data_IF_138423147140
#
_entry.id   IF_138423147140
#
_cell.length_a   1.000
_cell.length_b   1.000
_cell.length_c   1.000
_cell.angle_alpha   90.00
_cell.angle_beta   90.00
_cell.angle_gamma   90.00
#
_symmetry.space_group_name_H-M   'P 1'
#
loop_
_entity.id
_entity.type
_entity.pdbx_description
1 polymer ?
#
# COMPACT_ATOMS: atom_id res chain seq x y z
N UNK A 1 -14.05 19.74 -4.10
CA UNK A 1 -14.40 17.92 -3.25
C UNK A 1 -13.02 17.48 -3.34
N UNK A 2 -12.30 17.24 -2.41
CA UNK A 2 -11.48 16.43 -2.09
C UNK A 2 -11.18 14.99 -2.71
N UNK A 3 -10.63 15.03 -3.97
CA UNK A 3 -10.35 13.44 -4.44
C UNK A 3 -9.58 12.43 -3.71
N UNK A 4 -9.86 12.10 -2.49
CA UNK A 4 -9.00 11.25 -1.88
C UNK A 4 -8.83 10.11 -2.43
N UNK A 5 -7.55 9.39 -2.87
CA UNK A 5 -6.70 8.73 -3.22
C UNK A 5 -6.73 7.35 -1.96
N UNK A 6 -7.27 6.05 -2.46
CA UNK A 6 -6.88 5.37 -1.36
C UNK A 6 -6.31 3.78 -1.94
N UNK A 7 -5.45 3.65 -1.07
CA UNK A 7 -4.92 2.21 -1.15
C UNK A 7 -5.15 1.29 -0.34
N UNK A 8 -5.64 0.36 -0.87
CA UNK A 8 -6.35 -1.16 0.05
C UNK A 8 -4.62 -1.49 0.44
N UNK A 9 -4.59 -2.27 1.50
CA UNK A 9 -3.52 -3.13 1.18
C UNK A 9 -4.11 -3.99 2.31
N UNK A 10 -4.55 -5.27 1.94
CA UNK A 10 -4.80 -6.35 2.59
C UNK A 10 -3.69 -6.92 3.04
N UNK A 11 -2.50 -6.78 3.44
CA UNK A 11 -1.42 -7.83 4.17
C UNK A 11 -1.62 -7.03 5.82
N UNK A 12 -1.13 -7.72 6.38
CA UNK A 12 -0.54 -7.62 7.48
C UNK A 12 0.78 -6.21 7.49
N UNK A 13 1.01 -5.06 8.00
CA UNK A 13 2.12 -4.70 8.05
C UNK A 13 3.41 -4.93 8.96
N UNK A 14 4.32 -4.94 8.34
CA UNK A 14 5.55 -5.33 9.21
C UNK A 14 6.04 -5.44 10.58
N UNK A 15 5.09 -3.89 10.92
CA UNK A 15 5.14 -4.06 12.62
C UNK A 15 4.31 -4.47 13.07
N UNK A 16 3.80 -5.82 12.71
CA UNK A 16 2.68 -6.75 13.14
C UNK A 16 1.02 -5.84 13.03
N UNK A 17 0.51 -4.55 12.52
CA UNK A 17 -0.52 -4.14 12.62
C UNK A 17 -1.53 -4.79 11.57
N UNK A 18 -2.23 -5.07 11.97
CA UNK A 18 -3.64 -5.76 10.81
C UNK A 18 -4.53 -4.37 10.60
N UNK A 19 -4.32 -4.30 9.37
CA UNK A 19 -5.00 -3.17 8.50
C UNK A 19 -6.54 -3.73 8.86
N UNK A 20 -7.38 -2.81 9.65
CA UNK A 20 -8.78 -3.01 9.08
C UNK A 20 -9.80 -2.05 8.51
N UNK A 21 -8.71 -1.05 7.71
CA UNK A 21 -9.70 -0.03 6.79
C UNK A 21 -8.63 0.25 5.71
N UNK A 22 -9.35 0.94 4.79
CA UNK A 22 -8.50 1.54 3.70
C UNK A 22 -7.14 2.60 4.06
N UNK A 23 -5.76 2.51 3.61
CA UNK A 23 -4.66 4.21 3.76
C UNK A 23 -5.12 4.98 2.58
N UNK A 24 -4.94 6.56 2.77
CA UNK A 24 -4.78 7.37 1.99
C UNK A 24 -3.50 7.56 1.49
N UNK A 25 -3.27 8.10 0.72
CA UNK A 25 -1.95 8.13 -0.24
C UNK A 25 -1.56 9.64 -0.17
N UNK A 26 -0.37 9.72 0.72
CA UNK A 26 -0.32 11.50 1.13
C UNK A 26 0.50 12.33 0.44
N UNK A 27 1.38 11.61 -0.65
CA UNK A 27 2.30 12.45 -1.54
C UNK A 27 1.69 12.45 -3.08
N UNK A 28 0.94 11.13 -2.83
CA UNK A 28 0.13 11.35 -4.80
C UNK A 28 -1.12 12.49 -4.58
N UNK A 29 -0.46 13.67 -5.89
CA UNK A 29 -1.21 14.58 -6.48
C UNK A 29 -2.78 13.53 -6.83
N UNK A 30 -3.87 14.43 -6.89
CA UNK A 30 -5.00 13.85 -7.60
C UNK A 30 -5.54 13.36 -8.88
N UNK A 31 -4.26 14.51 -9.23
CA UNK A 31 -4.05 15.14 -10.89
C UNK A 31 -3.33 14.38 -11.77
N UNK A 32 -1.86 13.47 -11.03
CA UNK A 32 -1.16 12.89 -11.73
C UNK A 32 -1.73 11.34 -11.39
N UNK A 33 -2.70 10.41 -10.77
CA UNK A 33 -2.79 9.54 -10.16
C UNK A 33 -4.27 9.76 -10.48
N UNK A 34 -5.27 8.78 -11.35
CA UNK A 34 -6.37 8.40 -10.81
C UNK A 34 -6.80 7.10 -10.07
N UNK A 35 -6.07 7.34 -9.11
CA UNK A 35 -5.92 5.73 -8.04
C UNK A 35 -7.09 6.18 -6.78
N UNK A 36 -8.54 6.18 -7.71
CA UNK A 36 -9.55 6.55 -6.63
C UNK A 36 -9.75 5.09 -5.77
N UNK A 37 -9.17 4.20 -6.08
CA UNK A 37 -9.35 2.78 -5.26
C UNK A 37 -8.39 1.89 -6.15
N UNK A 38 -7.36 1.97 -5.46
CA UNK A 38 -5.85 0.83 -5.64
C UNK A 38 -5.86 -0.62 -4.46
N UNK A 39 -5.54 -1.54 -4.87
CA UNK A 39 -5.14 -2.58 -4.14
C UNK A 39 -3.60 -2.98 -4.12
N UNK A 40 -3.00 -3.34 -3.55
CA UNK A 40 -1.61 -3.85 -3.55
C UNK A 40 -2.06 -5.56 -3.78
N UNK A 41 -1.84 -6.07 -4.71
CA UNK A 41 -1.85 -7.39 -5.11
C UNK A 41 -0.58 -8.50 -4.10
N UNK A 42 -1.00 -9.69 -4.02
CA UNK A 42 0.07 -10.57 -3.44
C UNK A 42 1.27 -10.81 -4.32
N UNK A 43 0.82 -10.62 -5.77
CA UNK A 43 2.72 -10.30 -6.23
C UNK A 43 2.99 -9.34 -6.40
N UNK A 44 2.75 -7.85 -5.09
CA UNK A 44 3.16 -6.64 -4.85
C UNK A 44 2.95 -5.62 -6.28
N UNK A 45 2.28 -5.84 -6.92
CA UNK A 45 1.26 -5.23 -8.06
C UNK A 45 0.17 -4.43 -7.60
N UNK A 46 0.03 -3.27 -8.46
CA UNK A 46 -0.71 -1.61 -7.83
C UNK A 46 -1.72 -2.24 -8.86
N UNK A 47 -3.09 -2.57 -8.55
CA UNK A 47 -4.09 -2.55 -9.28
C UNK A 47 -5.31 -1.29 -8.90
N UNK A 48 -5.45 -0.81 -9.96
CA UNK A 48 -6.68 -0.16 -9.85
C UNK A 48 -7.81 -0.13 -10.74
N UNK A 49 -9.30 -0.19 -10.05
CA UNK A 49 -10.40 -0.85 -10.66
C UNK A 49 -10.61 -0.11 -12.03
N UNK A 50 -10.11 1.25 -12.45
CA UNK A 50 -10.55 1.80 -13.40
C UNK A 50 -9.56 1.23 -14.52
N UNK A 51 -7.77 1.19 -13.96
CA UNK A 51 -6.78 1.22 -14.96
C UNK A 51 -6.29 0.26 -15.25
N UNK A 52 -6.58 -0.95 -14.15
CA UNK A 52 -6.01 -2.15 -14.19
C UNK A 52 -4.81 -2.17 -13.61
N UNK A 53 -3.73 -3.15 -14.34
CA UNK A 53 -2.39 -3.05 -13.41
C UNK A 53 -1.59 -1.86 -13.98
N UNK A 54 -1.38 -1.21 -12.73
CA UNK A 54 -0.59 -0.02 -12.47
C UNK A 54 1.09 -0.63 -12.13
N UNK A 55 1.57 -0.27 -13.31
CA UNK A 55 3.14 -0.48 -13.23
C UNK A 55 3.32 1.03 -13.01
N UNK A 56 3.47 0.85 -11.60
CA UNK A 56 3.99 2.05 -11.12
C UNK A 56 5.67 1.93 -10.11
N UNK A 57 6.59 2.54 -10.34
CA UNK A 57 7.95 2.55 -10.21
C UNK A 57 8.40 4.22 -9.40
N UNK A 58 8.26 3.68 -7.70
CA UNK A 58 9.05 4.98 -7.17
C UNK A 58 8.21 4.64 -5.62
N UNK A 59 8.49 5.50 -4.85
CA UNK A 59 8.04 5.37 -3.32
C UNK A 59 6.83 6.09 -3.12
N UNK A 60 5.97 5.43 -1.72
CA UNK A 60 4.59 6.20 -2.19
C UNK A 60 4.22 5.97 -0.35
N UNK A 61 4.11 7.18 -0.04
CA UNK A 61 3.38 7.37 1.45
C UNK A 61 2.18 7.02 1.15
N UNK A 62 1.74 6.35 2.51
CA UNK A 62 -0.23 5.79 2.59
C UNK A 62 -0.27 5.61 3.90
N UNK A 63 -0.99 6.18 4.36
CA UNK A 63 -1.87 6.93 6.08
C UNK A 63 -2.73 6.38 6.65
N UNK A 64 -2.71 6.04 7.40
CA UNK A 64 -4.77 5.46 7.66
C UNK A 64 -5.10 6.49 8.81
N UNK A 65 -6.35 6.17 9.73
CA UNK A 65 -6.93 7.13 10.57
C UNK A 65 -6.10 7.12 11.53
N UNK A 66 -5.42 6.00 12.22
CA UNK A 66 -4.89 5.85 13.20
C UNK A 66 -3.61 6.83 13.20
N UNK A 67 -3.01 7.23 12.26
CA UNK A 67 -2.03 8.50 11.96
C UNK A 67 -0.58 7.35 12.00
N UNK A 68 -0.92 5.71 11.45
CA UNK A 68 0.10 5.43 10.99
C UNK A 68 0.54 5.62 9.44
N UNK A 69 2.29 6.05 9.04
CA UNK A 69 2.32 5.89 7.91
C UNK A 69 2.94 4.76 7.58
N UNK A 70 3.03 4.46 6.25
CA UNK A 70 4.26 3.62 5.74
C UNK A 70 4.61 4.39 4.29
N UNK A 71 5.94 3.60 3.89
CA UNK A 71 6.21 3.92 2.72
C UNK A 71 6.23 3.07 1.79
N UNK A 72 5.94 2.83 0.85
CA UNK A 72 5.64 1.35 -0.55
C UNK A 72 6.58 1.81 -1.06
N UNK A 73 7.65 0.96 -1.83
CA UNK A 73 8.68 1.47 -2.73
C UNK A 73 8.84 -0.25 -3.66
N UNK A 74 8.45 0.52 -4.54
CA UNK A 74 8.56 -0.21 -6.02
C UNK A 74 9.36 -0.18 -6.91
N UNK A 75 9.49 -1.62 -7.15
CA UNK A 75 10.42 -1.74 -7.98
C UNK A 75 9.98 -2.65 -9.67
N UNK A 76 10.42 -2.20 -10.62
CA UNK A 76 9.67 -2.63 -11.77
C UNK A 76 7.70 -3.52 -12.04
N UNK A 77 7.24 -2.41 -11.59
CA UNK A 77 5.95 -2.58 -11.01
C UNK A 77 5.99 -3.36 -9.78
N UNK A 78 6.54 -3.70 -8.68
CA UNK A 78 6.24 -4.78 -7.98
C UNK A 78 6.77 -4.51 -6.59
N UNK A 79 6.00 -4.43 -5.27
CA UNK A 79 6.41 -3.63 -4.32
C UNK A 79 7.52 -4.75 -3.67
N UNK A 80 9.03 -3.68 -3.26
CA UNK A 80 10.16 -4.63 -2.97
C UNK A 80 9.72 -4.22 -1.24
N UNK A 81 9.80 -3.42 -1.13
CA UNK A 81 9.95 -2.87 0.60
C UNK A 81 8.77 -1.73 1.22
N UNK A 82 8.45 -2.31 2.21
CA UNK A 82 7.47 -1.24 3.29
C UNK A 82 8.49 -0.61 4.48
N UNK A 83 8.73 0.58 4.35
CA UNK A 83 8.82 1.09 5.47
C UNK A 83 7.74 1.42 6.37
N UNK A 84 8.68 1.07 7.74
CA UNK A 84 8.08 1.70 8.86
C UNK A 84 8.31 2.76 9.55
N UNK A 85 7.45 4.42 9.89
CA UNK A 85 7.92 5.31 10.59
C UNK A 85 8.20 4.78 12.29
N UNK A 86 8.94 5.02 12.98
CA UNK A 86 9.09 4.93 14.24
C UNK A 86 9.32 6.25 14.77
N UNK A 87 8.73 5.80 16.20
CA UNK A 87 8.58 6.83 17.17
C UNK A 87 9.51 8.04 17.48
N UNK A 88 10.25 7.73 16.55
CA UNK A 88 12.19 8.87 16.80
C UNK A 88 12.25 9.34 15.31
N UNK A 89 11.25 9.44 14.43
CA UNK A 89 11.54 9.92 13.56
C UNK A 89 11.73 8.99 11.89
N UNK A 90 12.60 8.14 12.68
CA UNK A 90 13.52 7.25 11.88
C UNK A 90 12.01 6.21 11.06
N UNK A 91 13.08 5.63 9.69
CA UNK A 91 12.36 4.93 8.53
C UNK A 91 12.91 3.34 8.50
N UNK A 92 12.20 2.34 9.10
CA UNK A 92 12.72 1.28 9.22
C UNK A 92 12.18 0.64 7.61
N UNK A 93 12.75 0.37 6.93
CA UNK A 93 12.83 -0.89 5.83
C UNK A 93 12.57 -2.58 6.00
N UNK A 94 11.31 -3.08 5.50
CA UNK A 94 11.15 -4.46 5.39
C UNK A 94 10.71 -4.99 3.80
N UNK A 95 11.32 -6.10 3.83
CA UNK A 95 11.34 -6.30 2.61
C UNK A 95 10.02 -6.85 2.25
N UNK A 96 9.52 -6.53 1.71
CA UNK A 96 7.78 -7.34 0.80
C UNK A 96 7.61 -9.08 0.53
N UNK A 97 7.55 -9.69 1.56
CA UNK A 97 7.19 -10.86 1.70
C UNK A 97 5.76 -11.55 1.69
N UNK A 98 5.36 -11.69 0.31
CA UNK A 98 4.05 -12.30 -0.05
C UNK A 98 3.79 -13.91 0.49
N UNK A 99 4.30 -14.53 1.17
CA UNK A 99 4.63 -15.58 1.56
C UNK A 99 3.34 -15.13 3.22
N UNK A 100 3.60 -14.02 3.66
CA UNK A 100 2.84 -13.46 5.06
C UNK A 100 1.20 -13.68 4.58
N UNK A 101 0.70 -14.03 3.40
CA UNK A 101 -0.81 -13.81 2.81
C UNK A 101 -1.43 -15.37 2.89
N UNK A 102 -0.32 -16.42 3.07
CA UNK A 102 -0.52 -17.58 3.68
C UNK A 102 -1.92 -18.48 4.47
N UNK A 103 -2.30 -16.95 4.79
CA UNK A 103 -3.49 -17.83 6.41
C UNK A 103 -5.02 -17.00 5.69
N UNK A 104 -5.56 -16.85 5.29
CA UNK A 104 -6.91 -16.69 5.15
C UNK A 104 -7.27 -15.98 3.87
N UNK A 105 -8.67 -16.55 3.35
CA UNK A 105 -9.61 -16.48 1.82
C UNK A 105 -8.63 -16.95 0.97
N UNK A 106 -8.64 -17.92 0.41
CA UNK A 106 -9.18 -18.88 -0.75
C UNK A 106 -10.66 -18.88 -0.25
N UNK A 107 -11.71 -17.82 -0.08
CA UNK A 107 -12.58 -17.71 -0.02
C UNK A 107 -13.62 -16.26 0.15
N UNK A 108 -14.06 -15.61 -1.61
CA UNK A 108 -14.90 -15.18 -1.80
C UNK A 108 -15.43 -15.21 -3.14
N UNK A 109 -15.84 -16.40 -3.71
CA UNK A 109 -17.08 -16.61 -4.65
C UNK A 109 -17.84 -15.64 -4.10
#
# INVERSE_FOLDING_TARGET
MSLLSFVKFPYRMPDGFEAVDSYDTKDILPSEFKMRSCVVTADGRLICDEDGDLHYDGTMAIGNVDRRVYLLDFESGSLRTIGCFESDGSVRKYDFDASSYLADNAAKA
#
